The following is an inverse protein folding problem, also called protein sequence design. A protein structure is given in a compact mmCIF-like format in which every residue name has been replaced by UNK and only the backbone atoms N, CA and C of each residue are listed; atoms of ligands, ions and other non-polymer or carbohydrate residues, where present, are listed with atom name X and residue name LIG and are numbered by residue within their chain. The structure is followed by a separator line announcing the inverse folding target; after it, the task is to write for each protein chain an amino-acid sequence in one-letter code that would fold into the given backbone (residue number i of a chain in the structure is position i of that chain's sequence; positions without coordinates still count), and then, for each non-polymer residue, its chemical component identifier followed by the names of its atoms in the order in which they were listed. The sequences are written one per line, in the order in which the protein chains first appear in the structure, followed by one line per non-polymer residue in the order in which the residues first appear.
data_IF_115856919061
#
_entry.id   IF_115856919061
#
_cell.length_a   1.000
_cell.length_b   1.000
_cell.length_c   1.000
_cell.angle_alpha   90.00
_cell.angle_beta   90.00
_cell.angle_gamma   90.00
#
_symmetry.space_group_name_H-M   'P 1'
#
loop_
_entity.id
_entity.type
_entity.pdbx_description
1 polymer ?
#
# COMPACT_ATOMS: atom_id res chain seq x y z
N UNK A 1 -24.42 -27.76 -1.52
CA UNK A 1 -25.54 -27.93 -1.64
C UNK A 1 -25.37 -29.19 -2.40
N UNK A 2 -25.99 -30.64 -1.92
CA UNK A 2 -25.51 -31.66 -2.23
C UNK A 2 -25.88 -31.72 -4.06
N UNK A 3 -25.22 -32.52 -5.06
CA UNK A 3 -25.15 -32.53 -6.24
C UNK A 3 -26.48 -33.52 -6.55
N UNK A 4 -27.21 -32.99 -7.92
CA UNK A 4 -28.47 -33.94 -8.03
C UNK A 4 -27.98 -34.88 -9.37
N UNK A 5 -27.89 -35.91 -9.15
CA UNK A 5 -27.69 -36.88 -10.57
C UNK A 5 -28.53 -36.70 -11.50
N UNK A 6 -28.05 -35.74 -12.81
CA UNK A 6 -28.66 -35.41 -14.09
C UNK A 6 -29.87 -37.14 -14.77
N UNK A 7 -30.46 -36.22 -15.30
CA UNK A 7 -31.53 -37.20 -15.62
C UNK A 7 -31.13 -36.90 -17.28
N UNK A 8 -30.10 -36.51 -17.75
CA UNK A 8 -29.51 -36.00 -19.06
C UNK A 8 -28.98 -37.16 -19.76
N UNK A 9 -29.54 -37.93 -20.75
CA UNK A 9 -28.54 -38.66 -21.87
C UNK A 9 -27.72 -38.85 -22.54
N UNK A 10 -26.61 -39.45 -22.65
CA UNK A 10 -26.18 -39.72 -23.64
C UNK A 10 -26.77 -40.00 -24.86
N UNK A 11 -26.84 -39.16 -25.56
CA UNK A 11 -27.97 -39.41 -26.88
C UNK A 11 -26.84 -40.82 -27.53
N UNK A 12 -26.22 -40.68 -27.81
CA UNK A 12 -24.91 -41.65 -28.91
C UNK A 12 -24.61 -42.88 -28.01
N UNK A 13 -24.45 -42.95 -26.96
CA UNK A 13 -24.01 -44.33 -26.06
C UNK A 13 -25.48 -44.82 -25.78
N UNK A 14 -26.76 -44.16 -25.66
CA UNK A 14 -28.09 -44.63 -25.40
C UNK A 14 -28.38 -45.13 -26.75
N UNK A 15 -28.14 -44.32 -27.92
CA UNK A 15 -28.21 -44.81 -29.28
C UNK A 15 -27.62 -46.17 -29.36
N UNK A 16 -26.72 -46.37 -29.48
CA UNK A 16 -25.97 -47.59 -29.63
C UNK A 16 -26.14 -48.52 -28.71
N UNK A 17 -26.72 -48.39 -27.44
CA UNK A 17 -26.88 -49.65 -26.64
C UNK A 17 -28.49 -50.28 -27.12
N UNK A 18 -29.10 -49.27 -27.39
CA UNK A 18 -30.65 -49.49 -27.92
C UNK A 18 -30.27 -50.30 -29.17
N UNK A 19 -29.22 -50.20 -30.06
CA UNK A 19 -28.87 -50.98 -30.87
C UNK A 19 -28.54 -52.61 -30.84
N UNK A 20 -27.50 -52.63 -29.88
CA UNK A 20 -27.29 -53.52 -28.93
C UNK A 20 -28.15 -54.52 -28.26
N UNK A 21 -28.89 -54.03 -27.78
CA UNK A 21 -30.15 -54.82 -26.62
C UNK A 21 -30.99 -55.52 -28.03
N UNK A 22 -31.43 -54.85 -28.93
CA UNK A 22 -32.64 -55.10 -29.96
C UNK A 22 -31.78 -56.04 -30.74
N UNK A 23 -30.52 -56.21 -30.92
CA UNK A 23 -29.60 -57.42 -31.84
C UNK A 23 -29.27 -58.61 -30.76
N UNK A 24 -29.39 -58.55 -29.32
CA UNK A 24 -29.65 -59.90 -28.73
C UNK A 24 -30.74 -60.17 -28.46
N UNK A 25 -31.62 -59.56 -28.72
CA UNK A 25 -33.25 -59.58 -28.38
C UNK A 25 -34.11 -59.27 -26.85
N UNK A 26 -33.01 -58.53 -26.07
CA UNK A 26 -33.54 -58.41 -25.24
C UNK A 26 -34.77 -57.25 -25.44
N UNK A 27 -36.13 -57.44 -24.09
CA UNK A 27 -36.97 -56.96 -24.74
C UNK A 27 -37.13 -55.71 -23.13
N UNK A 28 -35.79 -55.42 -22.52
CA UNK A 28 -35.79 -53.96 -21.98
C UNK A 28 -34.48 -53.67 -21.37
N UNK A 29 -34.60 -52.31 -21.47
CA UNK A 29 -32.61 -51.74 -21.37
C UNK A 29 -32.91 -51.03 -20.05
N UNK A 30 -32.52 -51.30 -18.55
CA UNK A 30 -32.24 -50.20 -18.08
C UNK A 30 -31.24 -49.08 -18.22
N UNK A 31 -31.40 -47.70 -18.30
CA UNK A 31 -30.46 -47.23 -18.54
C UNK A 31 -29.56 -46.46 -17.94
N UNK A 32 -30.32 -46.63 -16.35
CA UNK A 32 -29.38 -46.33 -15.00
C UNK A 32 -28.67 -47.47 -15.13
N UNK A 33 -28.49 -48.63 -14.92
CA UNK A 33 -27.46 -49.83 -14.69
C UNK A 33 -26.73 -50.06 -15.72
N UNK A 34 -26.97 -49.06 -16.93
CA UNK A 34 -26.30 -49.41 -18.19
C UNK A 34 -25.66 -48.19 -18.47
N UNK A 35 -25.35 -47.30 -17.47
CA UNK A 35 -24.71 -45.86 -16.90
C UNK A 35 -24.78 -44.92 -18.48
N UNK A 36 -26.05 -45.04 -19.21
CA UNK A 36 -25.88 -43.68 -20.11
C UNK A 36 -26.84 -42.61 -20.14
N UNK A 37 -26.67 -42.31 -18.74
CA UNK A 37 -27.05 -40.83 -18.02
C UNK A 37 -25.17 -40.08 -18.04
N UNK A 38 -25.10 -38.88 -18.24
CA UNK A 38 -23.91 -38.10 -17.89
C UNK A 38 -24.02 -37.82 -16.66
N UNK A 39 -22.72 -38.54 -16.03
CA UNK A 39 -22.20 -38.77 -14.48
C UNK A 39 -22.01 -37.30 -14.45
N UNK A 40 -22.21 -37.03 -12.87
CA UNK A 40 -21.73 -35.47 -12.47
C UNK A 40 -20.16 -35.49 -12.28
N UNK A 41 -19.60 -34.21 -12.69
CA UNK A 41 -18.05 -34.87 -12.88
C UNK A 41 -17.50 -34.25 -11.40
N UNK A 42 -18.16 -33.07 -10.56
CA UNK A 42 -17.54 -32.97 -9.29
C UNK A 42 -18.75 -33.15 -8.32
N UNK A 43 -18.37 -33.50 -7.29
CA UNK A 43 -19.47 -34.17 -6.22
C UNK A 43 -19.01 -33.52 -4.75
N UNK A 44 -19.81 -33.30 -4.12
CA UNK A 44 -19.94 -32.38 -3.24
C UNK A 44 -18.85 -32.87 -2.16
N UNK A 45 -18.52 -34.40 -2.08
CA UNK A 45 -17.55 -34.67 -1.41
C UNK A 45 -15.49 -34.74 -2.04
N UNK A 46 -15.87 -34.23 -3.40
CA UNK A 46 -14.56 -33.80 -4.11
C UNK A 46 -13.38 -33.00 -2.87
N UNK A 47 -12.35 -33.70 -2.93
CA UNK A 47 -11.13 -33.04 -2.01
C UNK A 47 -11.14 -31.40 -2.60
N UNK A 48 -10.58 -31.36 -3.78
CA UNK A 48 -10.07 -30.64 -4.16
C UNK A 48 -10.92 -28.90 -4.17
N UNK A 49 -12.74 -29.48 -4.58
CA UNK A 49 -13.58 -28.45 -4.06
C UNK A 49 -13.70 -28.16 -2.54
N UNK A 50 -13.63 -29.06 -2.03
CA UNK A 50 -13.64 -29.03 0.26
C UNK A 50 -11.83 -27.80 0.28
N UNK A 51 -11.17 -28.21 -0.06
CA UNK A 51 -9.96 -27.48 0.35
C UNK A 51 -9.61 -26.05 -0.37
N UNK A 52 -10.39 -25.71 -1.65
CA UNK A 52 -10.83 -24.62 -2.12
C UNK A 52 -11.21 -23.78 -1.17
N UNK A 53 -12.96 -24.32 -0.68
CA UNK A 53 -13.72 -23.73 0.07
C UNK A 53 -12.96 -23.52 1.52
N UNK A 54 -12.31 -24.37 2.22
CA UNK A 54 -11.73 -23.95 3.15
C UNK A 54 -11.30 -22.94 3.22
N UNK A 55 -10.10 -22.86 1.94
CA UNK A 55 -9.40 -21.65 1.79
C UNK A 55 -9.75 -20.67 1.91
N UNK A 56 -11.04 -20.15 1.01
CA UNK A 56 -12.05 -19.19 0.75
C UNK A 56 -12.57 -18.83 2.54
N UNK A 57 -12.72 -19.65 2.83
CA UNK A 57 -13.28 -19.15 4.56
C UNK A 57 -12.17 -18.71 5.42
N UNK A 58 -10.68 -19.35 4.85
CA UNK A 58 -9.52 -18.78 5.76
C UNK A 58 -9.81 -17.38 5.24
N UNK A 59 -9.87 -17.08 3.97
CA UNK A 59 -9.30 -15.46 3.61
C UNK A 59 -10.69 -14.88 3.91
N UNK A 60 -11.84 -15.29 4.31
CA UNK A 60 -13.15 -14.67 4.22
C UNK A 60 -12.80 -14.29 6.17
N UNK A 61 -12.44 -15.20 6.75
CA UNK A 61 -12.04 -14.71 8.10
C UNK A 61 -11.10 -14.05 8.33
N UNK A 62 -10.05 -13.97 7.43
CA UNK A 62 -8.76 -13.33 7.92
C UNK A 62 -9.22 -11.76 8.36
N UNK A 63 -8.00 -10.99 8.83
CA UNK A 63 -8.57 -9.33 8.83
C UNK A 63 -6.48 -8.76 8.92
N UNK A 64 -6.05 -7.95 8.38
CA UNK A 64 -4.76 -7.29 8.64
C UNK A 64 -5.61 -5.57 9.31
N UNK A 65 -4.81 -5.49 10.39
CA UNK A 65 -5.04 -3.82 10.99
C UNK A 65 -3.84 -3.27 11.08
N UNK A 66 -3.75 -2.69 10.26
CA UNK A 66 -2.68 -1.25 9.76
C UNK A 66 -2.70 -0.26 11.19
N UNK A 67 -1.98 -0.59 12.09
CA UNK A 67 -1.58 0.57 13.32
C UNK A 67 -1.16 1.82 12.96
N UNK A 68 -1.31 2.69 12.89
CA UNK A 68 -0.75 4.22 12.31
C UNK A 68 -0.88 5.41 13.25
N UNK A 69 0.15 4.92 14.37
CA UNK A 69 0.31 6.00 15.64
C UNK A 69 -0.94 5.22 16.86
N UNK A 70 -1.73 6.24 16.61
CA UNK A 70 -2.86 5.94 17.40
C UNK A 70 -3.96 5.54 16.48
N UNK A 71 -4.19 5.56 15.91
CA UNK A 71 -5.19 5.32 14.84
C UNK A 71 -4.74 3.69 13.97
N UNK A 72 -5.73 3.26 13.73
CA UNK A 72 -5.66 1.44 12.82
C UNK A 72 -6.69 2.09 11.56
N UNK A 73 -6.46 1.16 10.80
CA UNK A 73 -6.93 0.48 9.17
C UNK A 73 -7.34 -0.84 8.90
N UNK A 74 -8.68 -1.35 9.10
CA UNK A 74 -8.57 -2.42 9.15
C UNK A 74 -9.02 -3.08 7.70
N UNK A 75 -8.52 -4.02 7.58
CA UNK A 75 -8.75 -4.54 5.92
C UNK A 75 -9.33 -5.89 6.25
N UNK A 76 -10.58 -5.62 5.93
CA UNK A 76 -11.54 -7.21 6.50
C UNK A 76 -11.34 -8.20 5.26
N UNK A 77 -11.89 -9.90 5.82
CA UNK A 77 -12.06 -10.51 4.83
C UNK A 77 -13.11 -10.41 3.71
N UNK A 78 -14.07 -9.58 3.68
CA UNK A 78 -15.36 -9.38 2.92
C UNK A 78 -14.09 -8.49 1.67
N UNK A 79 -13.68 -7.23 1.94
CA UNK A 79 -12.69 -6.68 1.11
C UNK A 79 -12.06 -7.51 0.51
N UNK A 80 -11.21 -8.60 0.98
CA UNK A 80 -9.94 -9.27 0.60
C UNK A 80 -10.75 -10.41 -0.33
N UNK A 81 -11.49 -11.03 -0.14
CA UNK A 81 -12.71 -11.66 -0.84
C UNK A 81 -13.27 -11.24 -2.15
N UNK A 82 -13.23 -9.91 -2.11
CA UNK A 82 -13.70 -9.26 -3.80
C UNK A 82 -12.65 -9.26 -4.30
N UNK A 83 -11.56 -9.43 -4.01
CA UNK A 83 -9.77 -9.56 -4.71
C UNK A 83 -9.91 -10.71 -5.92
N UNK A 84 -10.58 -11.47 -4.70
CA UNK A 84 -10.19 -12.88 -5.10
C UNK A 84 -10.37 -13.30 -6.07
N UNK A 85 -9.90 -14.37 -7.00
CA UNK A 85 -10.37 -15.17 -8.34
C UNK A 85 -9.52 -16.92 -8.23
N UNK A 86 -10.18 -17.83 -8.74
CA UNK A 86 -10.09 -18.91 -8.77
C UNK A 86 -9.32 -19.09 -10.20
N UNK A 87 -7.87 -19.44 -10.37
CA UNK A 87 -7.35 -20.38 -11.48
C UNK A 87 -8.31 -21.56 -11.85
N UNK A 88 -7.11 -21.74 -13.53
CA UNK A 88 -7.89 -22.91 -13.97
C UNK A 88 -6.77 -23.97 -13.69
N UNK A 89 -6.18 -23.61 -12.86
CA UNK A 89 -5.34 -24.95 -11.78
C UNK A 89 -5.69 -24.84 -10.30
N UNK A 90 -6.70 -24.38 -10.12
CA UNK A 90 -7.33 -24.10 -8.59
C UNK A 90 -6.87 -23.49 -7.63
N UNK A 91 -5.89 -22.32 -7.78
CA UNK A 91 -5.13 -22.01 -7.50
C UNK A 91 -5.83 -20.29 -7.03
N UNK A 92 -6.22 -19.75 -5.88
CA UNK A 92 -6.29 -18.68 -5.49
C UNK A 92 -5.37 -17.52 -5.31
N UNK A 93 -6.04 -16.33 -6.44
CA UNK A 93 -5.08 -15.46 -6.53
C UNK A 93 -5.23 -13.83 -6.42
N UNK A 94 -5.06 -13.58 -5.70
CA UNK A 94 -5.42 -11.88 -5.17
C UNK A 94 -5.26 -10.49 -6.66
N UNK A 95 -6.25 -10.38 -7.32
CA UNK A 95 -6.44 -9.50 -8.21
C UNK A 95 -5.22 -8.66 -7.39
N UNK A 96 -4.11 -7.97 -8.18
CA UNK A 96 -3.14 -6.52 -7.97
C UNK A 96 -3.34 -5.28 -7.90
N UNK A 97 -5.06 -4.91 -8.80
CA UNK A 97 -5.50 -4.05 -8.81
C UNK A 97 -6.19 -3.44 -7.27
N UNK A 98 -7.09 -4.59 -6.94
CA UNK A 98 -7.69 -4.38 -5.47
C UNK A 98 -6.74 -4.17 -4.44
N UNK A 99 -5.60 -4.56 -4.55
CA UNK A 99 -4.25 -4.37 -3.54
C UNK A 99 -3.88 -3.23 -3.59
N UNK A 100 -3.33 -2.73 -4.88
CA UNK A 100 -2.97 -0.84 -5.11
C UNK A 100 -3.80 -0.26 -4.26
N UNK A 101 -5.29 -0.55 -5.17
CA UNK A 101 -6.28 0.86 -4.84
C UNK A 101 -6.16 0.26 -3.35
N UNK A 102 -5.88 -0.26 -2.21
CA UNK A 102 -6.38 -0.51 -0.64
C UNK A 102 -5.06 0.35 -1.00
N UNK A 103 -3.60 0.09 -1.03
CA UNK A 103 -2.76 0.65 -0.08
C UNK A 103 -2.77 2.30 -0.70
N UNK A 104 -3.37 3.03 -1.66
CA UNK A 104 -3.34 4.19 -2.28
C UNK A 104 -4.10 4.57 -1.29
N UNK A 105 -5.71 4.23 -0.81
CA UNK A 105 -6.19 4.72 0.04
C UNK A 105 -5.70 4.62 0.96
N UNK A 106 -5.12 4.01 1.56
CA UNK A 106 -4.03 3.83 2.93
C UNK A 106 -2.56 4.98 3.08
N UNK A 107 -2.57 5.26 2.05
CA UNK A 107 -1.58 6.91 1.58
C UNK A 107 -2.48 8.03 1.51
N UNK A 108 -3.42 7.79 0.86
CA UNK A 108 -4.16 8.85 1.02
C UNK A 108 -4.51 9.76 1.97
N UNK A 109 -4.99 8.94 2.67
CA UNK A 109 -4.92 9.19 4.13
C UNK A 109 -4.41 9.42 5.49
N UNK A 110 -3.21 8.57 5.14
CA UNK A 110 -2.23 8.42 6.38
C UNK A 110 -0.87 9.35 5.47
N UNK A 111 -0.62 9.74 4.20
CA UNK A 111 0.55 10.59 4.24
C UNK A 111 0.77 11.97 4.55
N UNK A 112 1.24 12.66 5.19
CA UNK A 112 1.52 13.82 5.72
C UNK A 112 2.53 14.68 4.52
N UNK A 113 3.57 13.98 4.25
CA UNK A 113 4.46 15.05 3.36
C UNK A 113 3.53 15.45 2.21
N UNK A 114 3.84 16.64 2.15
CA UNK A 114 3.73 17.57 0.68
C UNK A 114 2.28 18.37 1.49
N UNK A 115 1.57 17.84 2.68
CA UNK A 115 0.79 18.32 2.94
C UNK A 115 0.83 20.01 3.52
N UNK A 116 -0.31 21.36 3.61
CA UNK A 116 0.00 22.34 4.32
C UNK A 116 -0.65 21.91 5.39
N UNK A 117 0.31 22.58 6.91
CA UNK A 117 0.42 22.57 7.75
C UNK A 117 0.75 23.71 8.38
N UNK A 118 -0.03 24.49 9.46
CA UNK A 118 0.13 25.44 10.01
C UNK A 118 1.74 25.95 11.27
N UNK A 119 2.32 25.94 10.68
CA UNK A 119 3.91 26.39 11.69
C UNK A 119 3.53 28.17 12.40
N UNK A 120 3.82 27.27 13.56
CA UNK A 120 3.82 28.46 15.03
C UNK A 120 5.21 29.22 14.69
N UNK A 121 6.19 30.43 14.45
CA UNK A 121 7.02 31.16 14.23
C UNK A 121 7.52 31.23 15.49
N UNK A 122 8.75 31.67 15.83
CA UNK A 122 9.14 32.00 17.23
C UNK A 122 8.94 33.37 17.62
N UNK A 123 8.74 34.17 16.58
CA UNK A 123 8.21 35.45 16.42
C UNK A 123 6.50 36.14 16.59
N UNK A 124 5.45 34.46 17.30
CA UNK A 124 4.48 34.33 17.21
C UNK A 124 3.57 34.69 16.06
N UNK A 125 3.65 34.41 15.19
CA UNK A 125 3.02 34.95 13.57
C UNK A 125 2.87 33.11 13.33
N UNK A 126 1.16 32.77 13.09
CA UNK A 126 0.88 31.42 12.22
C UNK A 126 0.97 31.68 10.70
N UNK A 127 1.70 30.64 10.12
CA UNK A 127 2.31 30.58 8.81
C UNK A 127 1.68 29.27 8.10
N UNK A 128 1.12 29.14 6.95
CA UNK A 128 0.89 28.05 6.40
C UNK A 128 1.91 27.96 5.40
N UNK A 129 2.77 26.11 5.54
CA UNK A 129 3.54 25.77 5.27
C UNK A 129 3.47 24.45 4.50
N UNK A 130 4.59 24.11 3.64
CA UNK A 130 4.18 22.92 2.70
C UNK A 130 5.79 22.46 2.76
N UNK A 131 5.59 21.39 2.06
CA UNK A 131 7.52 21.17 2.14
C UNK A 131 7.40 19.38 1.88
N UNK A 132 8.12 18.88 1.38
CA UNK A 132 8.79 16.94 1.37
C UNK A 132 8.61 16.94 2.74
N UNK A 133 8.94 17.26 3.67
CA UNK A 133 8.71 16.99 4.87
C UNK A 133 7.50 16.14 5.82
N UNK A 134 7.55 14.85 6.29
CA UNK A 134 6.34 14.14 6.81
C UNK A 134 6.35 12.81 6.53
N UNK A 135 5.02 12.37 6.69
CA UNK A 135 5.04 10.53 6.54
C UNK A 135 4.79 10.11 5.27
N UNK A 136 5.46 9.43 4.58
CA UNK A 136 5.30 8.76 3.11
C UNK A 136 5.10 7.40 3.18
N UNK A 137 4.17 6.77 2.97
CA UNK A 137 4.09 5.55 2.64
C UNK A 137 4.63 4.92 1.52
N UNK A 138 5.40 3.78 0.97
CA UNK A 138 6.13 3.03 0.56
C UNK A 138 5.76 2.19 -0.27
N UNK A 139 4.65 2.98 -1.64
CA UNK A 139 3.44 1.95 -1.53
C UNK A 139 3.59 1.04 -2.39
N UNK A 140 4.79 1.02 -3.62
CA UNK A 140 5.37 -0.01 -4.14
C UNK A 140 5.83 -1.42 -3.24
N UNK A 141 6.60 -0.67 -1.91
CA UNK A 141 6.91 -1.77 -1.13
C UNK A 141 5.70 -2.65 -0.04
N UNK A 142 4.82 -1.67 -0.16
CA UNK A 142 3.63 -2.04 0.93
C UNK A 142 2.81 -3.49 0.07
N UNK A 143 2.56 -2.44 -1.21
CA UNK A 143 1.86 -3.64 -2.68
C UNK A 143 2.64 -4.88 -2.15
N UNK A 144 3.75 -5.41 -2.22
CA UNK A 144 4.73 -6.11 -2.73
C UNK A 144 4.43 -6.86 -0.86
N UNK A 145 4.72 -6.45 -0.05
CA UNK A 145 4.50 -6.81 1.33
C UNK A 145 2.95 -7.09 1.30
N UNK A 146 1.91 -6.78 1.23
CA UNK A 146 0.66 -7.34 1.48
C UNK A 146 0.23 -8.29 0.88
N UNK A 147 0.69 -8.66 -0.93
CA UNK A 147 0.47 -9.17 -1.57
C UNK A 147 1.07 -11.05 -1.17
N UNK A 148 2.34 -10.52 -0.44
CA UNK A 148 2.83 -11.83 0.05
C UNK A 148 2.26 -12.23 1.30
N UNK A 149 1.40 -11.42 2.08
CA UNK A 149 1.35 -11.85 3.59
C UNK A 149 -0.23 -12.32 3.56
N UNK A 150 -1.13 -12.21 2.22
CA UNK A 150 -2.19 -12.59 2.20
C UNK A 150 -2.22 -14.12 1.55
N UNK A 151 -1.11 -14.33 1.20
CA UNK A 151 -1.12 -15.82 1.30
C UNK A 151 -0.68 -16.66 2.10
N UNK A 152 -0.22 -16.13 3.79
CA UNK A 152 -0.47 -16.75 4.63
C UNK A 152 -1.96 -17.37 5.41
N UNK A 153 -3.04 -16.47 4.90
CA UNK A 153 -4.74 -16.46 5.50
C UNK A 153 -4.38 -16.36 6.68
N UNK A 154 -3.26 -15.88 7.21
CA UNK A 154 -3.52 -15.57 8.88
C UNK A 154 -3.77 -14.24 8.85
N UNK A 155 -5.04 -13.81 9.81
CA UNK A 155 -4.85 -12.16 10.94
C UNK A 155 -3.67 -11.50 11.21
N UNK A 156 -3.41 -10.55 11.10
CA UNK A 156 -2.49 -9.85 11.69
C UNK A 156 -2.75 -8.25 12.36
N UNK A 157 -1.65 -7.68 12.85
CA UNK A 157 -1.25 -6.29 12.97
C UNK A 157 0.10 -5.57 12.82
N UNK A 158 0.07 -4.54 11.99
CA UNK A 158 1.21 -4.60 11.40
C UNK A 158 0.81 -2.74 11.61
N UNK A 159 2.28 -2.13 11.15
CA UNK A 159 2.46 -1.07 10.61
C UNK A 159 2.42 -1.06 8.90
N UNK A 160 2.58 0.13 8.31
CA UNK A 160 2.57 0.46 6.94
C UNK A 160 4.24 0.18 6.53
N UNK A 161 4.80 0.19 5.67
CA UNK A 161 6.22 0.41 4.94
C UNK A 161 6.27 1.54 4.65
N UNK A 162 6.45 2.89 5.45
CA UNK A 162 6.83 4.10 4.72
C UNK A 162 8.37 4.22 4.12
N UNK A 163 8.47 4.81 3.06
CA UNK A 163 9.61 5.42 2.09
C UNK A 163 10.18 6.55 3.22
N UNK A 164 9.00 7.41 3.85
CA UNK A 164 9.75 8.66 4.74
C UNK A 164 8.62 8.59 5.72
N UNK A 165 9.39 8.76 7.30
CA UNK A 165 9.01 9.15 8.67
C UNK A 165 9.49 10.46 9.01
N UNK A 166 8.44 10.94 9.82
CA UNK A 166 8.24 12.39 10.40
C UNK A 166 8.64 12.01 11.83
N UNK A 167 9.08 12.90 12.71
CA UNK A 167 9.82 12.98 14.13
C UNK A 167 8.25 12.52 15.13
N UNK A 168 6.98 13.03 15.13
CA UNK A 168 6.38 12.81 15.66
C UNK A 168 5.04 12.28 14.97
N UNK A 169 4.03 11.70 15.08
CA UNK A 169 2.66 11.07 14.80
C UNK A 169 1.58 12.40 15.23
N UNK A 170 1.94 13.02 16.35
CA UNK A 170 1.49 13.70 16.76
C UNK A 170 1.81 15.33 16.73
N UNK A 171 0.54 16.46 16.88
CA UNK A 171 1.17 17.53 15.79
C UNK A 171 2.12 18.37 17.01
N UNK A 172 2.97 19.12 16.71
CA UNK A 172 3.52 19.47 15.59
C UNK A 172 4.49 17.95 14.86
N UNK A 173 4.53 17.56 14.04
CA UNK A 173 4.71 16.64 13.33
C UNK A 173 6.52 16.62 13.09
N UNK A 174 6.33 18.05 13.36
CA UNK A 174 8.36 17.79 13.28
C UNK A 174 8.78 17.87 14.71
N UNK A 175 8.11 17.62 15.35
CA UNK A 175 8.46 17.57 17.24
C UNK A 175 9.05 18.98 17.92
N UNK A 176 9.52 18.75 19.14
CA UNK A 176 9.68 19.91 19.56
C UNK A 176 11.50 20.38 19.18
N UNK A 177 11.96 19.91 18.41
CA UNK A 177 13.37 19.86 18.24
C UNK A 177 13.91 20.43 16.58
N UNK A 178 13.77 21.48 16.33
CA UNK A 178 13.89 21.75 14.91
C UNK A 178 14.74 23.64 14.40
N UNK A 179 15.41 23.57 13.80
CA UNK A 179 15.97 25.04 12.95
C UNK A 179 14.68 25.83 12.23
N UNK A 180 14.29 27.21 12.40
CA UNK A 180 13.05 28.29 11.63
C UNK A 180 14.58 29.18 11.58
N UNK A 181 14.10 29.20 9.95
CA UNK A 181 14.66 30.41 9.19
C UNK A 181 13.51 31.21 8.57
N UNK A 182 13.72 32.24 9.55
CA UNK A 182 12.71 33.50 9.11
C UNK A 182 12.78 34.12 7.98
N UNK A 183 12.60 33.78 6.54
CA UNK A 183 13.10 34.94 5.42
C UNK A 183 12.76 35.59 5.38
N UNK A 184 11.50 36.59 6.18
CA UNK A 184 11.06 37.63 6.45
C UNK A 184 11.82 38.70 6.94
N UNK A 185 12.28 38.41 7.81
CA UNK A 185 12.95 39.06 9.55
C UNK A 185 14.56 38.53 8.99
N UNK A 186 15.09 38.01 7.83
CA UNK A 186 16.16 37.48 8.29
C UNK A 186 17.42 37.03 9.30
N UNK A 187 16.05 36.19 10.22
CA UNK A 187 16.77 35.18 11.50
C UNK A 187 16.85 33.79 11.54
N UNK A 188 17.49 33.38 11.74
CA UNK A 188 17.32 31.53 12.53
C UNK A 188 17.32 31.73 13.85
N UNK A 189 16.37 30.96 14.04
CA UNK A 189 16.06 30.28 15.15
C UNK A 189 16.81 28.40 15.74
N UNK A 190 17.23 28.63 16.72
CA UNK A 190 17.15 26.55 16.81
C UNK A 190 16.61 26.74 18.17
N UNK A 191 15.47 26.09 17.98
CA UNK A 191 14.32 24.93 19.13
C UNK A 191 15.08 24.21 19.37
N UNK A 192 14.85 23.24 20.67
CA UNK A 192 15.32 22.28 20.81
C UNK A 192 14.39 22.15 22.25
N UNK A 193 13.94 21.12 22.20
CA UNK A 193 12.97 20.63 23.64
C UNK A 193 11.83 21.83 23.86
N UNK A 194 11.07 22.41 22.62
CA UNK A 194 10.17 22.88 22.63
C UNK A 194 10.78 24.47 23.25
N UNK A 195 11.98 25.12 23.49
CA UNK A 195 12.57 26.21 23.64
C UNK A 195 13.76 26.65 22.62
N UNK A 196 13.88 27.92 22.42
CA UNK A 196 14.80 28.76 21.27
C UNK A 196 15.78 28.58 22.42
N UNK A 197 17.06 27.52 22.10
CA UNK A 197 18.31 28.00 22.67
C UNK A 197 19.25 28.42 21.78
N UNK A 198 19.18 28.94 21.04
CA UNK A 198 20.23 29.75 20.10
C UNK A 198 19.24 30.60 19.27
N UNK A 199 19.55 31.69 18.50
CA UNK A 199 19.23 32.27 17.58
C UNK A 199 20.40 33.28 17.11
N UNK A 200 20.37 34.42 15.55
CA UNK A 200 21.28 34.56 15.15
C UNK A 200 20.55 35.35 14.04
N UNK A 201 21.00 36.47 13.27
CA UNK A 201 20.57 37.16 12.04
C UNK A 201 20.95 36.45 10.76
N UNK A 202 20.49 36.10 9.57
CA UNK A 202 21.25 35.27 8.79
C UNK A 202 20.89 35.94 7.46
N UNK A 203 21.24 35.63 6.52
CA UNK A 203 21.00 36.00 4.98
C UNK A 203 20.58 35.00 4.26
N UNK A 204 19.36 35.35 3.55
CA UNK A 204 18.77 34.27 2.57
C UNK A 204 18.89 34.53 1.37
N UNK A 205 18.41 33.73 0.07
CA UNK A 205 18.68 33.79 -1.12
C UNK A 205 18.22 35.27 -1.63
N UNK A 206 19.25 35.69 -2.85
CA UNK A 206 18.83 37.15 -3.20
C UNK A 206 17.30 37.01 -3.99
N UNK A 207 16.41 37.47 -4.09
CA UNK A 207 15.15 37.43 -4.99
C UNK A 207 15.10 38.49 -5.97
N UNK A 208 16.10 39.48 -5.87
CA UNK A 208 16.28 40.66 -7.40
C UNK A 208 17.17 39.71 -8.24
N UNK A 209 18.01 38.74 -7.72
CA UNK A 209 18.73 37.67 -8.66
C UNK A 209 18.15 36.22 -9.03
N UNK A 210 16.90 36.46 -8.75
CA UNK A 210 15.56 35.29 -8.89
C UNK A 210 16.96 34.04 -8.09
N UNK A 211 17.36 34.07 -6.51
CA UNK A 211 17.85 32.78 -5.74
C UNK A 211 16.86 33.27 -4.34
N UNK A 212 15.77 33.04 -4.86
CA UNK A 212 14.66 32.43 -3.63
C UNK A 212 15.58 31.35 -3.09
N UNK A 213 15.47 31.51 -1.53
CA UNK A 213 15.15 30.67 -0.80
C UNK A 213 13.69 29.96 -0.63
N UNK A 214 13.27 28.70 -1.14
CA UNK A 214 12.25 28.37 -1.27
C UNK A 214 11.57 28.09 0.46
N UNK A 215 10.52 29.04 0.82
CA UNK A 215 9.52 28.35 2.14
C UNK A 215 9.32 26.82 1.98
N UNK A 216 8.86 26.28 3.24
CA UNK A 216 8.28 25.23 3.31
C UNK A 216 8.85 23.88 4.55
N UNK A 217 9.05 23.00 4.83
CA UNK A 217 9.45 22.09 6.06
C UNK A 217 9.98 21.19 4.93
N UNK A 218 11.66 21.21 5.50
CA UNK A 218 12.61 20.06 5.68
C UNK A 218 13.00 19.27 6.25
N UNK A 219 13.47 17.62 5.55
CA UNK A 219 14.69 17.20 6.71
C UNK A 219 16.06 17.73 6.80
N UNK A 220 16.99 17.51 7.50
CA UNK A 220 17.63 18.01 7.50
C UNK A 220 18.48 16.59 7.04
N UNK A 221 19.44 17.00 5.65
CA UNK A 221 19.80 16.06 5.14
C UNK A 221 21.21 15.58 5.09
N UNK A 222 22.16 16.53 6.08
CA UNK A 222 23.22 16.24 6.38
C UNK A 222 23.47 17.34 7.34
N UNK A 223 24.88 16.94 8.16
CA UNK A 223 25.55 18.11 8.99
C UNK A 223 27.16 17.93 8.23
N UNK A 224 27.67 19.23 7.98
CA UNK A 224 29.07 18.96 7.84
C UNK A 224 30.08 20.35 8.67
N UNK A 225 31.60 19.99 9.14
CA UNK A 225 32.48 20.73 9.43
C UNK A 225 33.25 21.52 8.39
N UNK A 226 33.69 22.09 8.39
CA UNK A 226 35.12 22.88 7.56
C UNK A 226 34.76 23.18 6.01
N UNK A 227 33.23 23.13 5.70
CA UNK A 227 32.67 22.81 4.87
C UNK A 227 33.42 24.47 3.86
N UNK A 228 33.92 24.33 2.94
CA UNK A 228 34.23 25.40 1.87
C UNK A 228 33.05 25.39 0.71
N UNK A 229 32.07 26.83 0.91
CA UNK A 229 31.49 27.16 0.26
C UNK A 229 31.97 28.02 -1.14
N UNK A 230 31.44 27.16 -2.16
CA UNK A 230 32.62 27.83 -3.59
C UNK A 230 31.20 28.56 -4.21
N UNK A 231 30.74 29.87 -4.50
CA UNK A 231 29.93 30.56 -6.07
C UNK A 231 30.64 29.63 -7.20
N UNK A 232 29.90 30.36 -8.19
CA UNK A 232 29.46 30.05 -9.37
C UNK A 232 31.51 30.03 -10.64
N UNK A 233 31.63 29.77 -11.32
CA UNK A 233 33.48 29.69 -12.18
C UNK A 233 32.94 30.82 -12.91
N UNK A 234 33.72 31.56 -12.62
CA UNK A 234 34.42 32.56 -13.38
C UNK A 234 34.96 32.14 -14.61
N UNK A 235 35.20 32.93 -15.54
CA UNK A 235 35.89 32.13 -17.37
C UNK A 235 37.23 31.84 -17.12
N UNK A 236 38.00 32.83 -16.40
CA UNK A 236 39.64 32.70 -15.61
C UNK A 236 39.44 31.22 -14.89
N UNK A 237 38.11 30.40 -14.38
CA UNK A 237 38.49 29.58 -13.80
C UNK A 237 38.43 29.45 -12.08
N UNK A 238 38.66 30.73 -11.66
CA UNK A 238 38.37 31.12 -10.39
C UNK A 238 36.41 30.88 -9.62
N UNK A 239 36.58 30.97 -8.55
CA UNK A 239 35.31 31.17 -7.71
C UNK A 239 34.88 32.66 -7.72
N UNK A 240 33.56 32.62 -7.68
CA UNK A 240 32.54 34.21 -7.82
C UNK A 240 33.17 34.49 -5.97
N UNK A 241 32.95 33.68 -5.77
CA UNK A 241 33.59 33.36 -3.94
C UNK A 241 33.79 32.53 -3.39
N UNK A 242 34.43 31.85 -2.13
CA UNK A 242 34.80 31.50 -1.38
C UNK A 242 34.96 31.50 -0.30
N UNK A 243 33.80 30.71 0.61
CA UNK A 243 33.94 30.87 2.10
C UNK A 243 34.24 29.66 2.91
N UNK A 244 34.75 29.84 4.16
CA UNK A 244 34.95 28.58 4.81
C UNK A 244 34.08 28.91 5.62
N UNK A 245 33.13 27.50 6.22
CA UNK A 245 32.08 27.63 7.04
C UNK A 245 31.96 26.52 7.85
#
# INVERSE_FOLDING_TARGET
IPEVEGNNLDVERTAAAIREAVAAGERQLDLTAAGLYYQVQVRADDPGLRALCDTMNRYRAMTVTYQVGEESEVLDGGTICSWLSVGTDGQVNADPAGVTGFVQALAAKYDTAGRERTFHTADGRDIPLTGPYGWKLDQAAEVQALTEYLKSTDSQTREPVFAQTAASRTEPEWGATYVEIDLTNQHVYMTKDGAVVWDAPCVTGNVSKNYTTPPGIYSLTYKEEDRILRGPKKADGSYEYESHV
#
